data_IF_713654870092
#
_entry.id   IF_713654870092
#
_cell.length_a   1.000
_cell.length_b   1.000
_cell.length_c   1.000
_cell.angle_alpha   90.00
_cell.angle_beta   90.00
_cell.angle_gamma   90.00
#
_symmetry.space_group_name_H-M   'P 1'
#
loop_
_entity.id
_entity.type
_entity.pdbx_description
1 polymer ?
#
# COMPACT_ATOMS: atom_id res chain seq x y z
N UNK A 1 -13.20 12.85 -20.50
CA UNK A 1 -12.40 12.28 -19.54
C UNK A 1 -11.09 12.69 -20.43
N UNK A 2 -9.91 13.80 -20.20
CA UNK A 2 -9.21 14.26 -20.46
C UNK A 2 -7.90 13.21 -21.25
N UNK A 3 -8.06 13.36 -22.59
CA UNK A 3 -7.07 12.38 -23.30
C UNK A 3 -5.71 13.06 -23.17
N UNK A 4 -5.53 14.07 -22.91
CA UNK A 4 -3.94 14.55 -22.76
C UNK A 4 -3.50 14.46 -21.52
N UNK A 5 -4.26 14.42 -20.51
CA UNK A 5 -3.82 13.82 -18.90
C UNK A 5 -3.49 12.92 -19.14
N UNK A 6 -4.39 11.80 -19.74
CA UNK A 6 -3.75 10.48 -19.87
C UNK A 6 -2.41 9.83 -20.53
N UNK A 7 -2.26 10.77 -21.26
CA UNK A 7 -1.11 10.63 -22.40
C UNK A 7 0.07 11.05 -21.45
N UNK A 8 0.21 12.62 -20.70
CA UNK A 8 0.93 13.18 -20.01
C UNK A 8 1.17 11.58 -18.80
N UNK A 9 0.65 11.26 -18.34
CA UNK A 9 0.51 10.53 -16.89
C UNK A 9 1.40 8.79 -17.80
N UNK A 10 0.85 8.61 -19.16
CA UNK A 10 1.75 7.22 -19.33
C UNK A 10 3.50 7.63 -19.95
N UNK A 11 3.65 9.40 -20.24
CA UNK A 11 4.98 9.53 -20.36
C UNK A 11 6.07 9.48 -19.48
N UNK A 12 5.43 9.25 -18.12
CA UNK A 12 6.38 8.71 -17.05
C UNK A 12 6.99 7.75 -16.41
N UNK A 13 8.18 7.59 -16.70
CA UNK A 13 9.10 5.82 -16.34
C UNK A 13 8.55 5.45 -15.07
N UNK A 14 8.50 6.21 -14.18
CA UNK A 14 7.79 5.98 -12.53
C UNK A 14 6.21 5.89 -12.85
N UNK A 15 5.74 5.64 -14.08
CA UNK A 15 4.19 5.76 -13.85
C UNK A 15 4.11 3.69 -14.76
N UNK A 16 5.02 3.47 -14.96
CA UNK A 16 4.98 2.24 -15.76
C UNK A 16 4.71 0.96 -14.65
N UNK A 17 5.48 0.92 -13.70
CA UNK A 17 4.97 0.13 -12.23
C UNK A 17 3.24 0.09 -12.44
N UNK A 18 2.54 0.95 -12.32
CA UNK A 18 1.12 1.08 -12.38
C UNK A 18 0.51 0.25 -13.38
N UNK A 19 1.14 0.69 -14.51
CA UNK A 19 0.74 0.00 -15.68
C UNK A 19 0.67 -1.58 -15.87
N UNK A 20 1.26 -1.87 -14.69
CA UNK A 20 1.50 -3.66 -14.22
C UNK A 20 0.22 -4.08 -13.10
N UNK A 21 -0.25 -3.28 -13.04
CA UNK A 21 -1.76 -3.68 -11.67
C UNK A 21 -2.85 -3.06 -12.03
N UNK A 22 -4.04 -3.31 -11.26
CA UNK A 22 -5.17 -2.96 -11.47
C UNK A 22 -6.08 -2.87 -10.23
N UNK A 23 -6.98 -2.43 -10.40
CA UNK A 23 -8.01 -1.89 -9.26
C UNK A 23 -8.24 -3.22 -8.54
N UNK A 24 -8.72 -4.17 -9.17
CA UNK A 24 -9.09 -5.57 -8.76
C UNK A 24 -8.10 -6.78 -8.53
N UNK A 25 -6.94 -6.51 -8.67
CA UNK A 25 -5.95 -7.24 -8.30
C UNK A 25 -5.18 -6.65 -6.73
N UNK A 26 -5.35 -5.47 -6.89
CA UNK A 26 -4.96 -4.84 -5.27
C UNK A 26 -6.15 -5.07 -4.35
N UNK A 27 -7.26 -5.11 -4.77
CA UNK A 27 -8.35 -5.51 -3.64
C UNK A 27 -8.18 -6.63 -3.68
N UNK A 28 -8.00 -7.82 -4.41
CA UNK A 28 -7.80 -9.24 -4.32
C UNK A 28 -6.52 -9.39 -3.37
N UNK A 29 -5.52 -9.05 -3.65
CA UNK A 29 -3.90 -9.17 -2.99
C UNK A 29 -4.47 -8.70 -1.48
N UNK A 30 -4.89 -7.51 -1.50
CA UNK A 30 -5.36 -7.14 0.02
C UNK A 30 -6.28 -7.81 0.41
N UNK A 31 -7.02 -8.09 0.20
CA UNK A 31 -8.22 -9.07 0.44
C UNK A 31 -7.77 -10.50 1.41
N UNK A 32 -6.95 -11.13 0.56
CA UNK A 32 -6.11 -12.11 1.09
C UNK A 32 -5.42 -12.09 1.89
N UNK A 33 -4.29 -11.22 1.81
CA UNK A 33 -3.56 -11.09 3.25
C UNK A 33 -4.44 -10.76 4.49
N UNK A 34 -5.45 -10.08 4.31
CA UNK A 34 -6.51 -9.66 5.38
C UNK A 34 -6.92 -10.93 5.97
N UNK A 35 -7.32 -11.80 5.28
CA UNK A 35 -8.08 -13.34 5.43
C UNK A 35 -7.24 -13.89 5.98
N UNK A 36 -6.16 -14.01 5.90
CA UNK A 36 -5.00 -14.66 6.31
C UNK A 36 -4.49 -14.10 7.52
N UNK A 37 -4.86 -13.40 7.98
CA UNK A 37 -5.01 -12.77 9.91
C UNK A 37 -5.91 -13.33 10.56
N UNK A 38 -6.84 -14.00 10.33
CA UNK A 38 -7.95 -15.31 11.16
C UNK A 38 -8.33 -14.05 11.82
N UNK A 39 -9.26 -13.21 10.85
CA UNK A 39 -10.11 -11.95 11.79
C UNK A 39 -11.25 -12.19 11.85
N UNK A 40 -12.03 -12.17 12.67
CA UNK A 40 -13.82 -12.21 12.92
C UNK A 40 -14.46 -10.78 11.85
N UNK A 41 -15.59 -11.22 11.83
CA UNK A 41 -15.72 -10.35 10.00
C UNK A 41 -16.06 -9.15 10.35
N UNK A 42 -16.32 -9.09 11.30
CA UNK A 42 -16.35 -7.49 11.87
C UNK A 42 -15.30 -6.61 12.04
N UNK A 43 -14.25 -7.15 12.38
CA UNK A 43 -12.70 -6.77 12.45
C UNK A 43 -12.29 -6.55 10.64
N UNK A 44 -12.15 -7.46 10.11
CA UNK A 44 -12.23 -7.42 8.58
C UNK A 44 -12.98 -6.72 7.81
N UNK A 45 -14.37 -6.64 8.62
CA UNK A 45 -14.71 -5.04 7.81
C UNK A 45 -14.49 -3.72 7.91
N UNK A 46 -13.76 -4.15 9.14
CA UNK A 46 -13.63 -2.55 9.71
C UNK A 46 -12.05 -2.51 9.23
N UNK A 47 -10.99 -2.79 9.15
CA UNK A 47 -9.79 -3.63 8.35
C UNK A 47 -10.11 -2.68 6.85
N UNK A 48 -10.84 -3.02 6.14
CA UNK A 48 -11.17 -2.58 4.94
C UNK A 48 -11.21 -1.24 4.88
N UNK A 49 -12.12 -0.76 5.63
CA UNK A 49 -12.78 0.21 5.60
C UNK A 49 -11.36 1.71 6.04
N UNK A 50 -10.64 0.76 7.31
CA UNK A 50 -9.27 1.78 7.03
C UNK A 50 -8.43 1.76 6.04
N UNK A 51 -8.47 0.99 5.65
CA UNK A 51 -7.37 0.66 4.42
C UNK A 51 -8.01 1.17 2.85
N UNK A 52 -9.50 1.70 3.08
CA UNK A 52 -9.65 2.51 2.10
C UNK A 52 -8.63 3.07 1.29
N UNK A 53 -8.26 3.39 -0.15
CA UNK A 53 -7.41 3.57 -0.58
C UNK A 53 -5.84 2.90 -0.37
N UNK A 54 -5.28 1.99 0.36
CA UNK A 54 -4.13 1.49 0.43
C UNK A 54 -4.54 -0.01 -0.45
N UNK A 55 -2.99 -0.22 -0.95
CA UNK A 55 -3.01 -1.42 -1.24
C UNK A 55 -1.80 -2.35 -0.35
N UNK A 56 -2.10 -3.29 -0.38
CA UNK A 56 -1.00 -4.08 0.08
C UNK A 56 0.84 -4.22 -0.86
N UNK A 57 1.64 -4.46 0.20
CA UNK A 57 2.97 -4.18 -0.95
C UNK A 57 3.51 -5.42 -0.30
N UNK A 58 3.96 -6.33 -1.07
CA UNK A 58 4.93 -7.74 -1.22
C UNK A 58 6.12 -7.26 -1.52
N UNK A 59 6.93 -6.74 -2.48
CA UNK A 59 7.91 -6.28 -2.69
C UNK A 59 8.46 -5.41 -2.24
N UNK A 60 9.89 -5.14 -1.81
CA UNK A 60 10.61 -4.06 -1.83
C UNK A 60 10.32 -2.62 -2.60
N UNK A 61 10.05 -3.20 -4.26
CA UNK A 61 10.51 -2.26 -4.77
C UNK A 61 9.51 -1.57 -5.33
N UNK A 62 8.07 -1.73 -4.56
CA UNK A 62 6.83 -1.15 -4.84
C UNK A 62 6.24 -0.34 -3.64
N UNK A 63 7.56 -0.24 -3.11
CA UNK A 63 7.01 0.67 -1.57
C UNK A 63 7.87 2.40 -2.44
N UNK A 64 7.16 3.57 -1.84
CA UNK A 64 7.55 4.43 -2.80
C UNK A 64 8.02 4.96 -1.19
N UNK A 65 9.00 6.50 -1.28
CA UNK A 65 8.91 7.46 -0.19
C UNK A 65 8.29 8.37 -0.63
N UNK A 66 7.59 9.07 1.03
CA UNK A 66 7.19 10.10 0.72
C UNK A 66 5.61 9.68 1.03
N UNK A 67 5.14 8.60 1.01
CA UNK A 67 3.88 7.58 0.72
C UNK A 67 3.33 7.12 2.69
N UNK A 68 2.07 7.48 2.81
CA UNK A 68 1.39 6.85 4.13
C UNK A 68 1.90 5.17 4.30
N UNK A 69 1.98 5.21 5.32
CA UNK A 69 2.22 3.55 5.56
C UNK A 69 1.36 3.54 6.83
N UNK A 70 0.74 2.16 6.38
CA UNK A 70 -0.34 1.80 7.81
C UNK A 70 0.43 -0.06 7.53
N UNK A 71 0.51 -0.77 8.91
CA UNK A 71 0.95 -1.65 9.08
C UNK A 71 0.00 -2.51 9.92
N UNK A 72 -0.11 -4.15 10.21
CA UNK A 72 0.16 -4.76 11.37
C UNK A 72 0.91 -5.20 11.64
N UNK A 73 1.29 -5.72 12.86
CA UNK A 73 2.48 -6.29 13.74
C UNK A 73 2.20 -7.66 13.65
N UNK A 74 2.79 -8.57 13.40
CA UNK A 74 2.89 -9.72 13.54
C UNK A 74 3.32 -10.85 14.71
N UNK A 75 4.28 -10.04 15.60
CA UNK A 75 4.44 -9.96 16.63
C UNK A 75 3.60 -9.77 17.73
N UNK A 76 2.47 -9.35 17.87
CA UNK A 76 1.44 -8.75 18.56
C UNK A 76 0.10 -9.45 17.86
N UNK A 77 0.13 -10.70 18.16
CA UNK A 77 -0.90 -11.69 17.48
C UNK A 77 -2.88 -11.69 18.30
N UNK A 78 -2.46 -11.44 19.61
CA UNK A 78 -3.38 -11.48 20.58
C UNK A 78 -4.59 -9.93 20.51
N UNK A 79 -3.94 -8.84 19.75
CA UNK A 79 -4.57 -7.65 19.89
C UNK A 79 -4.22 -6.94 18.26
N UNK A 80 -4.55 -8.16 17.37
CA UNK A 80 -3.91 -7.33 15.93
C UNK A 80 -5.28 -5.93 15.82
N UNK A 81 -3.99 -5.21 14.81
CA UNK A 81 -5.06 -3.61 14.98
C UNK A 81 -4.04 -3.00 13.58
N UNK A 82 -4.79 -1.79 13.32
CA UNK A 82 -4.32 -1.46 12.09
C UNK A 82 -3.63 -0.04 12.59
N UNK A 83 -2.27 0.02 12.13
CA UNK A 83 -1.94 1.58 12.71
C UNK A 83 -2.53 2.89 12.31
N UNK A 84 -2.32 4.18 12.41
CA UNK A 84 -2.76 5.25 11.88
C UNK A 84 -2.07 5.98 10.62
N UNK A 85 -1.25 5.00 10.58
CA UNK A 85 0.01 5.43 10.00
C UNK A 85 0.96 6.09 9.92
N UNK A 86 2.38 6.37 9.16
CA UNK A 86 3.23 7.25 9.33
C UNK A 86 3.86 7.09 8.26
N UNK A 87 4.50 8.57 7.81
CA UNK A 87 5.15 8.42 6.65
C UNK A 87 6.29 7.80 6.04
N UNK A 88 6.68 7.19 4.92
CA UNK A 88 7.78 6.93 4.90
C UNK A 88 9.02 7.30 4.35
N UNK A 89 10.16 7.97 5.15
CA UNK A 89 11.44 8.35 4.88
C UNK A 89 12.78 7.72 4.67
N UNK A 90 12.97 6.26 4.95
CA UNK A 90 13.89 5.76 4.82
C UNK A 90 13.81 3.87 4.53
N UNK A 91 14.35 3.58 4.01
CA UNK A 91 14.61 2.15 3.75
C UNK A 91 15.83 1.82 4.09
N UNK A 92 16.29 0.81 4.92
CA UNK A 92 17.59 0.14 5.30
C UNK A 92 17.55 -1.30 5.18
N UNK A 93 18.76 -1.93 4.51
CA UNK A 93 19.13 -3.24 4.50
C UNK A 93 19.83 -3.40 5.26
N UNK A 94 19.90 -4.56 6.29
CA UNK A 94 20.98 -4.63 6.91
C UNK A 94 20.60 -6.22 7.30
N UNK A 95 21.87 -7.06 7.92
CA UNK A 95 21.72 -8.44 7.92
C UNK A 95 20.48 -9.12 8.77
N UNK A 96 19.85 -7.93 9.73
CA UNK A 96 19.05 -8.19 10.00
C UNK A 96 17.82 -8.51 9.33
N UNK A 97 17.50 -7.67 7.91
CA UNK A 97 16.47 -7.71 7.19
C UNK A 97 16.56 -6.02 6.76
N UNK A 98 14.95 -5.99 6.28
CA UNK A 98 14.91 -4.79 5.68
C UNK A 98 13.97 -4.00 6.66
N UNK A 99 14.76 -2.89 7.13
CA UNK A 99 13.89 -1.90 8.02
C UNK A 99 13.71 -0.35 7.19
N UNK A 100 12.61 -0.33 7.62
CA UNK A 100 11.59 0.89 7.07
C UNK A 100 11.60 1.91 7.84
N UNK A 101 11.94 3.41 8.21
CA UNK A 101 12.06 4.04 9.09
C UNK A 101 10.96 5.50 8.35
N UNK A 102 9.82 5.24 9.50
CA UNK A 102 8.58 6.05 8.99
C UNK A 102 9.07 7.06 10.09
N UNK A 103 8.46 8.33 9.67
CA UNK A 103 7.99 10.09 10.45
C UNK A 103 7.10 9.74 10.98
N UNK A 104 6.55 9.94 12.37
CA UNK A 104 5.33 10.28 12.50
C UNK A 104 5.01 11.48 12.76
N UNK A 105 4.07 12.07 13.07
CA UNK A 105 3.30 13.08 13.15
C UNK A 105 3.95 14.13 14.09
N UNK A 106 4.38 13.87 15.28
CA UNK A 106 4.96 14.43 16.60
C UNK A 106 6.68 14.37 16.43
N UNK A 107 6.77 14.32 14.92
CA UNK A 107 8.11 14.11 14.18
C UNK A 107 9.28 12.91 15.29
N UNK A 108 8.42 12.50 15.97
CA UNK A 108 8.99 11.35 15.87
C UNK A 108 9.14 9.89 14.85
N UNK A 109 10.11 9.32 15.03
CA UNK A 109 10.69 8.14 14.36
C UNK A 109 10.51 6.60 14.86
N UNK A 110 9.95 5.68 13.72
CA UNK A 110 9.35 4.66 14.13
C UNK A 110 10.35 3.74 12.88
N UNK A 111 10.72 2.63 13.35
CA UNK A 111 11.52 1.91 12.62
C UNK A 111 10.38 0.35 12.57
N UNK A 112 10.29 -0.28 11.47
CA UNK A 112 9.47 -1.05 11.40
C UNK A 112 10.47 -2.12 10.56
N UNK A 113 10.29 -3.43 10.94
CA UNK A 113 11.07 -4.49 9.88
C UNK A 113 10.39 -5.18 8.84
N UNK A 114 10.43 -5.19 7.92
CA UNK A 114 9.26 -5.77 6.62
C UNK A 114 8.29 -7.76 7.11
N UNK A 115 9.75 -8.12 7.76
CA UNK A 115 9.86 -9.84 7.86
C UNK A 115 8.40 -9.47 9.72
N UNK A 116 8.25 -8.82 10.19
CA UNK A 116 7.94 -8.66 11.31
C UNK A 116 6.15 -8.06 11.16
N UNK A 117 5.69 -7.48 10.10
CA UNK A 117 5.04 -5.90 9.90
C UNK A 117 4.29 -6.59 8.58
N UNK A 118 2.88 -6.40 8.41
CA UNK A 118 2.00 -6.81 6.87
C UNK A 118 2.02 -5.10 6.94
N UNK A 119 2.65 -4.95 5.21
CA UNK A 119 2.08 -3.63 4.78
C UNK A 119 1.89 -3.04 4.11
N UNK A 120 0.96 -1.61 4.15
CA UNK A 120 -0.21 -1.40 3.68
C UNK A 120 0.03 0.24 2.68
N UNK A 121 0.64 0.54 1.52
CA UNK A 121 0.80 1.73 1.22
C UNK A 121 0.30 2.47 0.43
N UNK A 122 -0.30 3.52 1.13
CA UNK A 122 -1.75 4.68 0.04
C UNK A 122 -1.43 5.24 -1.41
N UNK A 123 -2.24 4.95 -1.53
CA UNK A 123 -2.37 5.52 -3.06
C UNK A 123 -2.75 6.92 -3.50
N UNK A 124 -1.62 7.21 -4.25
CA UNK A 124 -1.75 8.91 -4.37
C UNK A 124 -2.95 9.31 -5.35
N UNK A 125 -3.07 10.32 -5.55
CA UNK A 125 -4.25 10.57 -6.23
C UNK A 125 -4.08 10.70 -8.03
N UNK A 126 -2.48 10.46 -8.56
CA UNK A 126 -2.04 10.16 -9.79
C UNK A 126 -2.34 9.01 -10.01
N UNK A 127 -2.19 8.26 -9.18
CA UNK A 127 -1.79 6.49 -9.30
C UNK A 127 -3.00 6.44 -9.06
N UNK A 128 -4.46 6.88 -8.78
CA UNK A 128 -5.94 6.41 -8.52
C UNK A 128 -6.09 6.78 -10.08
N UNK A 129 -5.97 8.02 -10.75
CA UNK A 129 -6.20 8.41 -12.02
C UNK A 129 -6.13 7.25 -12.76
N UNK A 130 -4.36 7.13 -12.68
CA UNK A 130 -4.27 5.81 -13.65
C UNK A 130 -4.89 4.86 -13.42
N UNK A 131 -5.20 4.18 -12.88
CA UNK A 131 -5.39 2.68 -12.00
C UNK A 131 -7.04 2.59 -12.63
N UNK A 132 -8.19 3.68 -12.66
CA UNK A 132 -8.75 4.19 -12.87
C UNK A 132 -9.07 4.30 -14.88
N UNK A 133 -8.17 4.54 -15.26
CA UNK A 133 -7.93 4.64 -17.04
C UNK A 133 -7.89 3.15 -17.42
N UNK A 134 -7.01 2.87 -16.16
CA UNK A 134 -6.35 0.61 -16.70
C UNK A 134 -7.89 -0.26 -16.82
N UNK A 135 -8.63 0.20 -15.58
CA UNK A 135 -9.85 -0.47 -15.16
C UNK A 135 -10.69 -0.41 -16.54
N UNK A 136 -10.85 1.18 -16.96
CA UNK A 136 -11.66 1.69 -17.76
C UNK A 136 -11.45 0.66 -19.02
N UNK A 137 -10.18 1.06 -19.63
CA UNK A 137 -9.86 0.03 -21.36
C UNK A 137 -10.17 -1.34 -20.75
N UNK A 138 -9.81 -2.10 -19.67
CA UNK A 138 -10.00 -3.16 -19.73
C UNK A 138 -11.19 -3.63 -19.81
N UNK A 139 -12.29 -3.10 -19.52
CA UNK A 139 -14.35 -3.39 -19.38
C UNK A 139 -14.07 -3.33 -21.11
N UNK A 140 -13.44 -2.45 -22.34
CA UNK A 140 -13.94 -2.23 -22.73
C UNK A 140 -12.85 -3.14 -24.35
N UNK A 141 -12.39 -4.46 -23.83
CA UNK A 141 -12.06 -5.39 -24.26
C UNK A 141 -12.46 -6.72 -23.78
#
# INVERSE_FOLDING_TARGET
MDIELLQQALENDANLNIINTNIQEIKRKKNEILQELGLKRDDLKSFHKKLNGYMYVDNLKDLKYGRNIRWVNLKKIEHIKITNGSILCDIKIHDKGIALVLKGYNHSFITLYLNENIIFQKINDEEKILLKAVDYLNKQG
#
